data_IF_034378799546
#
_entry.id   IF_034378799546
#
_cell.length_a   1.000
_cell.length_b   1.000
_cell.length_c   1.000
_cell.angle_alpha   90.00
_cell.angle_beta   90.00
_cell.angle_gamma   90.00
#
_symmetry.space_group_name_H-M   'P 1'
#
loop_
_entity.id
_entity.type
_entity.pdbx_description
1 polymer ?
#
# COMPACT_ATOMS: atom_id res chain seq x y z
N UNK A 1 -30.87 28.89 20.30
CA UNK A 1 -29.76 28.62 20.22
C UNK A 1 -28.77 27.81 18.98
N UNK A 2 -27.89 28.54 18.99
CA UNK A 2 -27.59 27.80 16.98
C UNK A 2 -25.97 27.34 17.59
N UNK A 3 -25.82 26.15 17.55
CA UNK A 3 -24.46 25.65 17.76
C UNK A 3 -24.12 25.56 16.41
N UNK A 4 -22.99 26.58 15.30
CA UNK A 4 -22.46 25.90 14.58
C UNK A 4 -21.16 25.59 15.08
N UNK A 5 -21.00 24.73 14.74
CA UNK A 5 -19.85 23.64 15.12
C UNK A 5 -19.05 23.65 13.40
N UNK A 6 -18.18 24.88 13.71
CA UNK A 6 -16.98 25.29 13.06
C UNK A 6 -15.98 23.41 13.23
N UNK A 7 -16.28 22.76 12.24
CA UNK A 7 -15.71 21.26 12.12
C UNK A 7 -14.47 22.12 11.00
N UNK A 8 -13.05 22.15 11.83
CA UNK A 8 -11.76 22.56 11.18
C UNK A 8 -11.23 20.94 10.98
N UNK A 9 -11.81 20.75 9.42
CA UNK A 9 -11.38 19.33 8.92
C UNK A 9 -9.19 19.48 8.91
N UNK A 10 -8.72 19.09 9.83
CA UNK A 10 -6.92 18.86 9.49
C UNK A 10 -7.31 17.62 8.34
N UNK A 11 -6.51 18.81 7.15
CA UNK A 11 -6.41 17.85 6.06
C UNK A 11 -4.75 17.41 6.39
N UNK A 12 -4.94 16.19 6.85
CA UNK A 12 -3.69 15.50 7.02
C UNK A 12 -2.93 15.62 5.52
N UNK A 13 -2.05 16.46 4.67
CA UNK A 13 -0.98 16.99 4.16
C UNK A 13 -0.08 15.42 3.92
N UNK A 14 -0.53 14.50 3.21
CA UNK A 14 0.20 13.19 2.92
C UNK A 14 1.24 13.89 1.78
N UNK A 15 2.61 14.04 2.34
CA UNK A 15 3.72 14.42 1.35
C UNK A 15 3.51 13.47 0.39
N UNK A 16 3.28 13.35 -0.64
CA UNK A 16 3.65 12.60 -1.36
C UNK A 16 5.50 12.50 -1.73
N UNK A 17 6.05 11.34 -1.99
CA UNK A 17 7.67 11.61 -2.47
C UNK A 17 7.67 11.89 -3.87
N UNK A 18 8.37 13.10 -3.64
CA UNK A 18 9.05 13.75 -5.20
C UNK A 18 9.86 12.55 -6.35
N UNK A 19 9.44 12.42 -7.30
CA UNK A 19 9.63 11.51 -8.19
C UNK A 19 10.33 12.08 -9.50
N UNK A 20 11.56 11.13 -10.06
CA UNK A 20 11.66 9.85 -9.92
C UNK A 20 12.31 9.54 -8.57
N UNK A 21 12.07 7.95 -8.05
CA UNK A 21 13.07 8.09 -7.23
C UNK A 21 14.20 6.62 -7.62
N UNK A 22 14.95 6.92 -6.79
CA UNK A 22 15.95 5.77 -7.22
C UNK A 22 16.47 4.91 -6.32
N UNK A 23 16.16 3.26 -6.28
CA UNK A 23 16.22 2.46 -5.44
C UNK A 23 16.98 1.40 -5.95
N UNK A 24 18.40 1.01 -5.35
CA UNK A 24 19.19 -0.28 -4.90
C UNK A 24 18.44 -1.19 -4.49
N UNK A 25 17.56 -2.33 -4.70
CA UNK A 25 17.41 -3.71 -4.17
C UNK A 25 18.19 -4.56 -4.45
N UNK A 26 18.99 -5.69 -4.04
CA UNK A 26 19.80 -7.12 -3.88
C UNK A 26 20.94 -6.53 -4.67
N UNK A 27 21.27 -5.67 -5.37
CA UNK A 27 21.95 -4.83 -6.31
C UNK A 27 22.24 -4.36 -7.18
N UNK A 28 20.51 -4.42 -7.58
CA UNK A 28 19.95 -4.04 -9.13
C UNK A 28 19.12 -2.60 -8.82
N UNK A 29 19.59 -1.60 -9.53
CA UNK A 29 19.25 -0.06 -9.20
C UNK A 29 17.91 -0.11 -10.05
N UNK A 30 16.70 0.20 -9.76
CA UNK A 30 15.69 0.63 -10.04
C UNK A 30 15.18 1.83 -9.96
N UNK A 31 14.54 2.65 -10.72
CA UNK A 31 13.69 4.21 -11.15
C UNK A 31 12.26 4.27 -10.73
N UNK A 32 12.20 4.51 -9.78
CA UNK A 32 10.15 4.65 -9.72
C UNK A 32 10.03 6.19 -10.38
N UNK A 33 9.40 6.09 -11.31
CA UNK A 33 9.10 7.50 -11.96
C UNK A 33 7.48 7.76 -11.55
N UNK A 34 6.80 7.21 -10.80
CA UNK A 34 5.26 7.64 -10.16
C UNK A 34 5.40 6.66 -9.33
N UNK A 35 4.19 6.44 -8.23
CA UNK A 35 3.69 5.59 -7.28
C UNK A 35 3.35 4.59 -8.05
N UNK A 36 3.48 3.08 -7.70
CA UNK A 36 3.29 1.97 -8.54
C UNK A 36 1.58 1.99 -8.42
N UNK A 37 0.80 1.69 -9.32
CA UNK A 37 -0.52 1.39 -9.44
C UNK A 37 -1.13 0.16 -9.97
N UNK A 38 -0.35 -0.47 -9.60
CA UNK A 38 -0.53 -2.35 -10.04
C UNK A 38 0.40 -2.89 -9.96
N UNK A 39 0.50 -3.40 -8.45
CA UNK A 39 1.70 -4.56 -7.97
C UNK A 39 1.28 -5.74 -7.82
N UNK A 40 2.52 -6.97 -8.52
CA UNK A 40 2.18 -8.63 -8.08
C UNK A 40 3.07 -8.72 -6.95
N UNK A 41 2.45 -9.31 -6.00
CA UNK A 41 3.21 -9.73 -5.07
C UNK A 41 3.99 -11.42 -4.97
N UNK A 42 4.90 -11.88 -4.89
CA UNK A 42 5.58 -12.86 -4.56
C UNK A 42 6.27 -13.35 -3.06
N UNK A 43 5.22 -14.55 -2.85
CA UNK A 43 5.35 -14.81 -1.36
C UNK A 43 4.30 -13.80 -0.50
N UNK A 44 4.00 -15.23 0.77
CA UNK A 44 3.08 -14.34 1.20
C UNK A 44 3.88 -13.01 2.51
N UNK A 45 4.69 -12.87 2.37
CA UNK A 45 5.18 -11.91 3.75
C UNK A 45 5.11 -10.70 2.41
N UNK A 46 5.29 -10.42 1.21
CA UNK A 46 5.56 -8.97 0.23
C UNK A 46 3.74 -9.14 0.56
N UNK A 47 2.76 -9.92 0.21
CA UNK A 47 1.52 -9.97 0.36
C UNK A 47 0.76 -9.53 1.28
N UNK A 48 0.88 -9.94 2.70
CA UNK A 48 0.77 -9.34 3.93
C UNK A 48 1.43 -7.85 4.61
N UNK A 49 2.14 -7.89 3.94
CA UNK A 49 2.78 -6.15 4.06
C UNK A 49 2.02 -5.67 3.10
N UNK A 50 1.94 -5.79 1.67
CA UNK A 50 0.82 -4.40 1.18
C UNK A 50 -0.38 -4.57 1.75
N UNK A 51 -1.34 -5.63 2.48
CA UNK A 51 -2.45 -5.57 3.14
C UNK A 51 -2.51 -4.70 3.98
N UNK A 52 -1.31 -5.24 5.22
CA UNK A 52 -0.83 -4.17 6.31
C UNK A 52 -0.63 -2.83 6.08
N UNK A 53 -0.63 -2.10 4.71
CA UNK A 53 0.00 -1.10 4.82
C UNK A 53 -1.50 -0.64 3.88
N UNK A 54 -2.72 -0.92 3.87
CA UNK A 54 -3.81 -0.22 3.10
C UNK A 54 -3.84 -0.20 1.64
N UNK A 55 -2.87 -1.00 1.00
CA UNK A 55 -2.37 -1.41 -0.30
C UNK A 55 -3.19 -2.25 -1.17
N UNK A 56 -3.97 -2.74 -0.82
CA UNK A 56 -4.91 -3.92 -1.34
C UNK A 56 -5.73 -3.41 -3.07
N UNK A 57 -5.68 -2.21 -2.86
CA UNK A 57 -6.52 -1.92 -4.24
C UNK A 57 -5.46 -1.43 -5.53
N UNK A 58 -4.16 -1.67 -4.81
CA UNK A 58 -2.62 -1.68 -5.98
C UNK A 58 -2.53 -3.02 -6.03
N UNK A 59 -3.12 -3.86 -5.38
CA UNK A 59 -2.39 -5.26 -5.54
C UNK A 59 -3.42 -5.65 -6.99
N UNK A 60 -2.51 -6.35 -7.79
CA UNK A 60 -3.06 -6.97 -9.41
C UNK A 60 -3.21 -8.38 -9.58
N UNK A 61 -2.46 -9.07 -8.23
CA UNK A 61 -2.58 -10.43 -7.95
C UNK A 61 -1.26 -10.65 -6.83
N UNK A 62 -1.23 -11.78 -7.05
CA UNK A 62 -0.61 -12.50 -5.57
C UNK A 62 -0.10 -14.04 -6.47
N UNK A 63 1.11 -13.95 -6.17
CA UNK A 63 1.85 -15.90 -6.42
C UNK A 63 2.69 -16.08 -5.46
N UNK A 64 2.94 -17.44 -5.02
CA UNK A 64 3.84 -18.69 -4.39
C UNK A 64 3.15 -18.22 -2.55
N UNK A 65 1.96 -18.01 -2.55
CA UNK A 65 1.76 -17.97 -1.18
C UNK A 65 2.19 -19.42 0.05
N UNK A 66 2.68 -19.01 1.08
CA UNK A 66 3.38 -20.08 2.13
C UNK A 66 2.35 -20.98 2.69
N UNK A 67 0.91 -20.07 2.91
CA UNK A 67 -0.09 -20.95 3.26
C UNK A 67 -1.26 -19.59 3.68
N UNK A 68 -2.34 -19.55 4.32
CA UNK A 68 -3.50 -19.28 4.37
C UNK A 68 -2.76 -17.68 4.83
N UNK A 69 -3.48 -16.43 4.66
CA UNK A 69 -3.65 -15.22 4.77
C UNK A 69 -3.70 -15.00 5.77
N UNK A 70 -2.98 -14.28 6.82
CA UNK A 70 -3.27 -13.91 8.47
C UNK A 70 -4.84 -13.58 8.70
N UNK A 71 -5.74 -14.05 9.27
CA UNK A 71 -6.90 -13.79 9.34
C UNK A 71 -7.59 -12.49 9.33
N UNK A 72 -6.95 -11.88 10.29
CA UNK A 72 -6.72 -10.43 10.28
C UNK A 72 -7.06 -9.41 9.01
N UNK A 73 -6.13 -10.27 8.38
CA UNK A 73 -5.45 -9.07 6.86
C UNK A 73 -6.61 -9.87 5.73
N UNK A 74 -7.52 -11.20 5.79
CA UNK A 74 -8.24 -12.25 5.10
C UNK A 74 -9.25 -11.22 4.48
N UNK A 75 -9.90 -10.05 4.95
CA UNK A 75 -11.46 -9.12 4.15
C UNK A 75 -10.41 -8.35 3.37
N UNK A 76 -9.17 -7.97 3.65
CA UNK A 76 -8.63 -7.35 2.71
C UNK A 76 -7.64 -8.04 1.47
N UNK A 77 -7.74 -8.93 1.45
CA UNK A 77 -6.91 -9.71 0.65
C UNK A 77 -7.88 -10.52 -0.88
N UNK A 78 -9.51 -10.72 0.24
CA UNK A 78 -10.54 -11.24 -0.70
C UNK A 78 -11.48 -10.33 -1.36
N UNK A 79 -10.97 -8.98 -1.90
CA UNK A 79 -11.78 -8.11 -1.93
C UNK A 79 -12.18 -8.07 -3.79
#
# INVERSE_FOLDING_TARGET
>A
MKFIALALALSKSVRGLDYPIGITNCGVFQQIDEAPKRAVTMNQGATEVMLALDLADRMAGTAYLDDYIWPELSDAYNQ
#
